data_IF_960155472072
#
_entry.id   IF_960155472072
#
_cell.length_a   1.000
_cell.length_b   1.000
_cell.length_c   1.000
_cell.angle_alpha   90.00
_cell.angle_beta   90.00
_cell.angle_gamma   90.00
#
_symmetry.space_group_name_H-M   'P 1'
#
loop_
_entity.id
_entity.type
_entity.pdbx_description
1 polymer ?
#
# COMPACT_ATOMS: atom_id res chain seq x y z
N UNK A 1 8.22 -12.99 -2.53
CA UNK A 1 8.97 -11.62 -2.61
C UNK A 1 7.65 -11.19 -2.95
N UNK A 2 6.77 -9.92 -2.59
CA UNK A 2 5.28 -9.38 -2.66
C UNK A 2 5.95 -8.69 -4.35
N UNK A 3 5.06 -9.34 -5.36
CA UNK A 3 5.18 -8.35 -6.13
C UNK A 3 4.51 -7.40 -6.45
N UNK A 4 3.99 -6.61 -5.61
CA UNK A 4 3.04 -5.59 -5.23
C UNK A 4 3.59 -4.44 -5.46
N UNK A 5 4.91 -4.14 -5.36
CA UNK A 5 5.71 -2.93 -5.78
C UNK A 5 5.82 -2.71 -7.02
N UNK A 6 6.05 -3.80 -7.67
CA UNK A 6 5.46 -3.61 -9.14
C UNK A 6 4.32 -3.29 -10.11
N UNK A 7 3.21 -3.53 -9.42
CA UNK A 7 2.08 -3.26 -9.93
C UNK A 7 1.92 -1.66 -9.36
N UNK A 8 2.23 -1.38 -8.42
CA UNK A 8 2.11 0.09 -7.72
C UNK A 8 2.73 1.08 -8.97
N UNK A 9 3.99 0.97 -9.47
CA UNK A 9 4.68 1.62 -10.36
C UNK A 9 4.32 1.63 -11.26
N UNK A 10 3.46 0.39 -12.02
CA UNK A 10 3.04 -0.01 -13.13
C UNK A 10 1.50 1.34 -13.12
N UNK A 11 0.83 1.07 -12.21
CA UNK A 11 0.08 1.88 -11.67
C UNK A 11 0.06 3.64 -11.77
N UNK A 12 1.14 3.69 -11.27
CA UNK A 12 1.92 5.58 -10.93
C UNK A 12 2.44 5.93 -12.62
N UNK A 13 3.02 4.96 -12.99
CA UNK A 13 2.73 5.06 -14.89
C UNK A 13 1.99 5.64 -15.79
N UNK A 14 1.12 4.88 -15.00
CA UNK A 14 -0.46 5.11 -16.38
C UNK A 14 -1.09 6.30 -15.67
N UNK A 15 -0.46 6.79 -14.52
CA UNK A 15 -1.53 8.32 -13.83
C UNK A 15 -1.02 9.61 -14.48
N UNK A 16 0.91 9.62 -14.99
CA UNK A 16 1.40 10.40 -15.92
C UNK A 16 0.62 10.56 -17.29
N UNK A 17 0.01 11.95 -17.57
CA UNK A 17 -0.77 12.30 -18.60
C UNK A 17 -0.09 12.34 -20.04
N UNK A 18 1.10 11.45 -20.19
CA UNK A 18 2.03 11.53 -21.32
C UNK A 18 2.78 10.05 -21.65
N UNK A 19 1.98 8.99 -20.95
CA UNK A 19 2.21 7.79 -20.91
C UNK A 19 1.86 6.99 -22.46
N UNK A 20 2.12 6.77 -23.66
CA UNK A 20 2.11 6.26 -24.65
C UNK A 20 2.08 4.81 -24.32
N UNK A 21 2.49 3.98 -23.11
CA UNK A 21 2.46 2.62 -23.23
C UNK A 21 1.24 2.17 -22.11
N UNK A 22 0.82 1.20 -22.99
CA UNK A 22 -0.64 0.39 -22.30
C UNK A 22 0.14 -0.34 -21.47
N UNK A 23 -0.83 -1.34 -20.78
CA UNK A 23 -1.09 -2.13 -19.66
C UNK A 23 -0.38 -3.12 -20.24
N UNK A 24 -0.48 -3.85 -20.88
CA UNK A 24 0.34 -5.20 -21.48
C UNK A 24 2.07 -4.85 -21.27
N UNK A 25 2.49 -3.80 -22.02
CA UNK A 25 3.81 -3.14 -22.38
C UNK A 25 3.94 -3.21 -21.10
N UNK A 26 3.65 -2.10 -20.17
CA UNK A 26 3.94 -2.23 -18.84
C UNK A 26 3.88 -3.40 -17.60
N UNK A 27 3.28 -4.26 -18.31
CA UNK A 27 3.24 -5.61 -17.44
C UNK A 27 4.31 -6.76 -17.77
N UNK A 28 4.65 -6.38 -19.14
CA UNK A 28 6.10 -7.45 -19.83
C UNK A 28 6.46 -7.16 -19.07
N UNK A 29 7.04 -5.67 -19.42
CA UNK A 29 8.71 -4.51 -18.79
C UNK A 29 8.89 -4.90 -17.39
N UNK A 30 7.65 -4.94 -16.78
CA UNK A 30 7.90 -6.26 -15.48
C UNK A 30 7.79 -7.52 -14.63
N UNK A 31 7.48 -7.82 -15.85
CA UNK A 31 7.92 -9.34 -16.11
C UNK A 31 6.71 -9.84 -14.38
N UNK A 32 5.31 -9.25 -15.35
CA UNK A 32 4.44 -9.72 -14.29
C UNK A 32 2.92 -10.27 -15.29
N UNK A 33 1.90 -11.02 -14.95
CA UNK A 33 1.19 -10.98 -15.38
C UNK A 33 0.08 -10.04 -15.69
N UNK A 34 -0.72 -9.92 -16.69
CA UNK A 34 -1.99 -8.44 -16.81
C UNK A 34 -3.17 -9.05 -16.10
N UNK A 35 -3.11 -10.56 -15.68
CA UNK A 35 -4.32 -10.89 -14.77
C UNK A 35 -4.11 -10.72 -13.01
N UNK A 36 -2.51 -10.37 -12.90
CA UNK A 36 -1.74 -10.27 -11.70
C UNK A 36 -2.23 -8.73 -11.59
N UNK A 37 -2.11 -7.96 -12.58
CA UNK A 37 -2.25 -6.27 -12.52
C UNK A 37 -4.10 -6.33 -11.84
N UNK A 38 -4.47 -6.75 -13.02
CA UNK A 38 -6.38 -6.88 -12.69
C UNK A 38 -6.76 -7.26 -11.29
N UNK A 39 -6.33 -8.19 -10.78
CA UNK A 39 -6.15 -8.76 -9.38
C UNK A 39 -5.56 -7.83 -8.20
N UNK A 40 -4.67 -7.34 -8.27
CA UNK A 40 -4.00 -6.79 -7.71
C UNK A 40 -4.78 -5.33 -7.34
N UNK A 41 -5.04 -4.69 -8.51
CA UNK A 41 -6.33 -3.63 -8.56
C UNK A 41 -7.60 -3.59 -7.47
N UNK A 42 -7.88 -4.97 -8.51
CA UNK A 42 -9.59 -5.31 -7.80
C UNK A 42 -9.12 -5.62 -6.30
N UNK A 43 -8.11 -6.00 -5.64
CA UNK A 43 -7.32 -6.39 -4.07
C UNK A 43 -7.41 -4.97 -3.68
N UNK A 44 -7.45 -3.65 -4.13
CA UNK A 44 -7.09 -2.27 -3.55
C UNK A 44 -8.20 -2.09 -2.05
N UNK A 45 -9.57 -2.05 -2.61
CA UNK A 45 -10.20 -2.00 -1.73
C UNK A 45 -10.30 -2.74 -0.09
N UNK A 46 -9.88 -4.51 -0.72
CA UNK A 46 -9.98 -5.18 0.41
C UNK A 46 -8.45 -4.96 1.10
N UNK A 47 -7.62 -4.37 0.31
CA UNK A 47 -6.01 -3.99 1.53
C UNK A 47 -6.10 -2.43 2.12
N UNK A 48 -7.15 -2.02 1.41
CA UNK A 48 -7.36 -0.40 2.33
C UNK A 48 -8.49 -0.62 3.62
N UNK A 49 -9.09 -1.27 3.17
CA UNK A 49 -10.13 -2.18 4.83
C UNK A 49 -9.22 -3.02 5.28
N UNK A 50 -8.15 -3.52 5.00
CA UNK A 50 -7.35 -4.44 5.88
C UNK A 50 -6.71 -3.65 6.65
N UNK A 51 -5.75 -2.45 6.30
CA UNK A 51 -5.00 -0.98 6.58
C UNK A 51 -5.57 -0.32 7.16
N UNK A 52 -7.01 -0.08 7.32
CA UNK A 52 -7.77 0.59 8.55
C UNK A 52 -7.71 -0.40 9.56
N UNK A 53 -8.36 -1.78 9.89
CA UNK A 53 -9.03 -2.50 10.34
C UNK A 53 -7.07 -2.85 11.65
N UNK A 54 -6.59 -3.01 10.66
CA UNK A 54 -5.06 -2.69 11.00
C UNK A 54 -4.49 -1.39 12.11
N UNK A 55 -4.77 -0.46 11.81
CA UNK A 55 -5.16 0.72 12.13
C UNK A 55 -5.36 1.24 13.46
N UNK A 56 -7.08 0.75 13.49
CA UNK A 56 -7.49 0.85 14.29
C UNK A 56 -7.35 -0.83 15.44
N UNK A 57 -7.17 -1.64 15.55
CA UNK A 57 -6.19 -2.79 16.14
C UNK A 57 -4.99 -1.95 16.75
N UNK A 58 -4.05 -1.28 15.85
CA UNK A 58 -3.15 -0.41 16.21
C UNK A 58 -3.67 0.41 17.94
N UNK A 59 -4.18 1.10 17.26
CA UNK A 59 -4.91 2.10 18.31
C UNK A 59 -5.61 1.87 19.32
N UNK A 60 -6.27 0.47 19.27
CA UNK A 60 -6.74 -0.32 20.62
C UNK A 60 -5.49 -0.73 21.35
N UNK A 61 -4.39 -1.58 20.69
CA UNK A 61 -2.83 -1.85 21.30
C UNK A 61 -2.35 -0.92 22.13
N UNK A 62 -2.14 0.12 21.24
CA UNK A 62 -1.16 1.38 21.76
C UNK A 62 -2.05 2.06 22.94
N UNK A 63 -3.95 2.35 23.10
CA UNK A 63 -4.04 2.52 23.85
C UNK A 63 -4.53 1.48 25.22
N UNK A 64 -4.29 0.60 25.01
CA UNK A 64 -4.04 -0.28 26.23
C UNK A 64 -2.97 -0.47 26.77
N UNK A 65 -1.85 0.06 25.70
CA UNK A 65 0.15 -0.23 26.49
C UNK A 65 -0.04 1.33 27.03
N UNK A 66 -0.97 2.57 26.74
CA UNK A 66 -0.94 3.43 27.09
C UNK A 66 -1.06 3.72 28.97
N UNK A 67 -2.07 3.28 28.67
CA UNK A 67 -3.09 3.08 30.11
C UNK A 67 -2.27 2.22 31.40
N UNK A 68 -1.38 1.81 30.85
CA UNK A 68 -0.44 1.08 31.44
C UNK A 68 0.79 1.13 32.05
N UNK A 69 1.08 2.82 31.82
CA UNK A 69 2.86 2.91 32.21
C UNK A 69 2.62 4.31 31.59
N UNK A 70 2.50 5.45 32.46
CA UNK A 70 3.38 7.10 31.91
C UNK A 70 4.49 6.74 31.79
N UNK A 71 5.57 6.33 30.98
CA UNK A 71 6.88 6.01 30.88
C UNK A 71 7.48 6.05 29.67
N UNK A 72 6.94 6.00 28.51
CA UNK A 72 7.91 5.95 27.16
C UNK A 72 7.52 6.54 26.22
N UNK A 73 8.16 7.46 26.15
CA UNK A 73 8.69 8.35 24.90
C UNK A 73 8.41 8.26 23.30
N UNK A 74 7.55 9.08 22.77
CA UNK A 74 7.53 9.34 21.40
C UNK A 74 8.21 8.35 20.45
N UNK A 75 7.76 7.06 20.27
CA UNK A 75 7.86 6.45 19.01
C UNK A 75 7.71 6.92 18.05
N UNK A 76 7.78 8.19 17.19
CA UNK A 76 7.06 8.15 15.62
C UNK A 76 7.29 7.02 15.10
N UNK A 77 6.26 6.79 14.94
CA UNK A 77 6.08 5.57 13.95
C UNK A 77 5.76 6.30 12.71
N UNK A 78 6.65 6.30 11.90
CA UNK A 78 6.76 6.92 9.99
C UNK A 78 5.23 5.98 9.39
N UNK A 79 4.30 6.31 9.67
CA UNK A 79 3.67 6.05 8.75
C UNK A 79 3.82 6.67 7.52
N UNK A 80 4.39 5.84 6.52
CA UNK A 80 5.05 6.50 5.06
C UNK A 80 3.58 7.17 4.73
N UNK A 81 3.56 8.45 4.85
CA UNK A 81 2.46 9.34 3.42
C UNK A 81 3.09 8.75 2.00
N UNK A 82 3.01 7.80 1.48
CA UNK A 82 2.84 8.45 0.18
C UNK A 82 2.08 9.18 -0.61
N UNK A 83 2.00 10.24 -0.04
CA UNK A 83 0.79 11.11 -1.27
C UNK A 83 2.01 12.14 -1.83
N UNK A 84 2.34 11.89 -3.50
CA UNK A 84 2.20 12.80 -4.09
C UNK A 84 2.37 11.42 -5.46
#
# INVERSE_FOLDING_TARGET
>A
MSSGWKFQVIQETLREDDNLLNISMLCDIAGVSRSGYYRWIKAEDVRREKENKDRESFDLILKAYNQRGSKYKQGKMIVRKINH
#
